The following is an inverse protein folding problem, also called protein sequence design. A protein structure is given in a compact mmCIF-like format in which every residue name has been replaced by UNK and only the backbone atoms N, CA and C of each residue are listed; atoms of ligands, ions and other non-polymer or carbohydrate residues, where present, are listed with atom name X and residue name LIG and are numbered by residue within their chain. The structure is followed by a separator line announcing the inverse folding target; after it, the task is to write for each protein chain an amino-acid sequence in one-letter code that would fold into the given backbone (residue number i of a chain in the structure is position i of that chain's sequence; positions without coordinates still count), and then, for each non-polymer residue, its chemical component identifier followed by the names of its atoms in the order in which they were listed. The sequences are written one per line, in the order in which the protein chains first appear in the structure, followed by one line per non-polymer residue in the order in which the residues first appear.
data_IF_287248508837
#
_entry.id   IF_287248508837
#
_cell.length_a   1.000
_cell.length_b   1.000
_cell.length_c   1.000
_cell.angle_alpha   90.00
_cell.angle_beta   90.00
_cell.angle_gamma   90.00
#
_symmetry.space_group_name_H-M   'P 1'
#
loop_
_entity.id
_entity.type
_entity.pdbx_description
1 polymer ?
#
# COMPACT_ATOMS: atom_id res chain seq x y z
N UNK A 1 52.04 26.09 -60.57
CA UNK A 1 51.90 27.06 -58.96
C UNK A 1 50.13 27.12 -59.16
N UNK A 2 49.57 26.52 -58.48
CA UNK A 2 49.20 25.05 -58.40
C UNK A 2 47.75 25.28 -58.22
N UNK A 3 46.71 24.84 -58.94
CA UNK A 3 46.47 24.10 -59.87
C UNK A 3 45.39 22.90 -59.33
N UNK A 4 44.30 22.87 -59.76
CA UNK A 4 43.70 23.48 -60.91
C UNK A 4 42.46 24.24 -61.08
N UNK A 5 41.69 25.21 -61.22
CA UNK A 5 40.40 26.01 -61.62
C UNK A 5 40.52 25.05 -62.78
N UNK A 6 39.29 24.45 -62.87
CA UNK A 6 39.06 24.10 -63.94
C UNK A 6 37.96 22.75 -63.68
N UNK A 7 36.88 22.85 -63.64
CA UNK A 7 35.73 22.30 -64.09
C UNK A 7 34.13 22.92 -64.10
N UNK A 8 34.26 24.42 -64.23
CA UNK A 8 32.81 25.15 -64.05
C UNK A 8 33.59 26.41 -64.30
N UNK A 9 32.95 26.78 -65.55
CA UNK A 9 33.75 28.41 -66.18
C UNK A 9 32.03 28.74 -66.26
N UNK A 10 32.03 29.93 -65.82
CA UNK A 10 30.79 31.12 -66.34
C UNK A 10 31.19 32.34 -67.10
N UNK A 11 30.61 32.27 -68.30
CA UNK A 11 30.31 32.99 -70.06
C UNK A 11 28.95 33.55 -69.65
N UNK A 12 28.66 34.70 -69.72
CA UNK A 12 28.06 35.56 -69.91
C UNK A 12 27.28 35.35 -68.76
N UNK A 13 27.32 34.92 -67.72
CA UNK A 13 25.99 35.05 -66.27
C UNK A 13 25.74 33.91 -66.05
N UNK A 14 25.98 32.32 -66.30
CA UNK A 14 25.44 31.13 -65.78
C UNK A 14 26.90 30.15 -65.89
N UNK A 15 27.10 29.54 -64.45
CA UNK A 15 28.01 28.00 -64.43
C UNK A 15 27.43 26.89 -65.09
N UNK A 16 27.85 26.36 -65.98
CA UNK A 16 28.29 24.88 -66.46
C UNK A 16 29.27 24.16 -65.86
N UNK A 17 29.27 22.40 -65.92
CA UNK A 17 29.93 21.76 -65.54
C UNK A 17 30.21 20.40 -66.42
N UNK A 18 30.89 19.87 -66.69
CA UNK A 18 31.10 18.66 -67.59
C UNK A 18 31.56 17.17 -67.41
N UNK A 19 30.84 16.23 -66.82
CA UNK A 19 31.32 15.07 -66.87
C UNK A 19 31.62 14.28 -67.65
N UNK A 20 32.88 13.41 -67.38
CA UNK A 20 33.88 12.50 -68.39
C UNK A 20 34.76 11.53 -68.00
N UNK A 21 35.61 11.37 -66.90
CA UNK A 21 36.09 11.31 -66.44
C UNK A 21 36.16 9.76 -65.17
N UNK A 22 35.14 8.99 -64.89
CA UNK A 22 34.93 8.26 -63.95
C UNK A 22 34.77 6.92 -64.18
N UNK A 23 35.06 6.36 -65.52
CA UNK A 23 34.56 4.60 -65.70
C UNK A 23 35.86 3.85 -65.66
N UNK A 24 37.24 4.53 -65.51
CA UNK A 24 37.91 3.47 -65.48
C UNK A 24 38.79 2.76 -64.17
N UNK A 25 38.16 3.28 -62.88
CA UNK A 25 38.66 2.92 -61.53
C UNK A 25 37.66 2.21 -61.31
N UNK A 26 36.45 1.62 -61.64
CA UNK A 26 35.52 0.81 -61.06
C UNK A 26 35.90 -0.98 -61.09
N UNK A 27 36.84 -1.68 -61.67
CA UNK A 27 37.04 -2.97 -61.80
C UNK A 27 37.89 -3.18 -61.38
N UNK A 28 38.74 -2.88 -60.84
CA UNK A 28 39.82 -2.92 -59.68
C UNK A 28 39.78 -3.61 -58.16
N UNK A 29 38.77 -2.33 -57.73
CA UNK A 29 38.09 -2.75 -56.61
C UNK A 29 37.33 -4.06 -56.52
N UNK A 30 36.64 -4.29 -57.03
CA UNK A 30 35.56 -5.24 -57.27
C UNK A 30 36.34 -6.65 -57.24
N UNK A 31 37.44 -7.07 -57.52
CA UNK A 31 38.42 -8.15 -56.97
C UNK A 31 38.23 -8.42 -55.92
N UNK A 32 38.78 -7.42 -54.93
CA UNK A 32 39.53 -7.88 -53.32
C UNK A 32 38.18 -7.61 -52.51
N UNK A 33 36.79 -7.44 -52.79
CA UNK A 33 35.75 -7.54 -51.85
C UNK A 33 35.29 -8.89 -51.89
N UNK A 34 35.48 -9.76 -52.83
CA UNK A 34 34.82 -10.69 -53.19
C UNK A 34 35.99 -12.24 -51.95
N UNK A 35 36.75 -11.42 -51.51
CA UNK A 35 37.41 -12.58 -50.51
C UNK A 35 37.13 -12.24 -49.06
N UNK A 36 36.68 -11.33 -48.75
CA UNK A 36 36.58 -10.70 -47.14
C UNK A 36 35.07 -11.01 -47.03
N UNK A 37 34.16 -11.21 -47.94
CA UNK A 37 33.04 -11.67 -47.42
C UNK A 37 33.03 -13.44 -47.21
N UNK A 38 33.57 -14.11 -47.26
CA UNK A 38 33.26 -15.68 -47.35
C UNK A 38 33.53 -15.67 -45.83
N UNK A 39 34.11 -14.74 -44.61
CA UNK A 39 34.48 -15.62 -42.82
C UNK A 39 33.46 -14.62 -42.71
N UNK A 40 32.06 -14.35 -42.54
CA UNK A 40 31.33 -13.75 -41.87
C UNK A 40 29.99 -14.77 -41.58
N UNK A 41 30.07 -15.88 -40.68
CA UNK A 41 28.82 -16.98 -40.20
C UNK A 41 28.00 -16.18 -39.68
N UNK A 42 26.74 -15.48 -40.35
CA UNK A 42 25.60 -14.78 -39.69
C UNK A 42 25.38 -16.14 -38.38
N UNK A 43 25.23 -16.26 -37.18
CA UNK A 43 24.43 -16.48 -36.02
C UNK A 43 23.04 -16.49 -36.18
N UNK A 44 22.03 -17.05 -37.37
CA UNK A 44 20.88 -17.13 -37.43
C UNK A 44 20.52 -17.28 -35.90
N UNK A 45 19.88 -16.15 -35.05
CA UNK A 45 19.49 -16.42 -34.46
C UNK A 45 17.61 -16.41 -34.55
N UNK A 46 16.72 -17.05 -34.17
CA UNK A 46 15.29 -16.92 -35.00
C UNK A 46 14.41 -16.02 -33.85
N UNK A 47 14.25 -14.52 -34.97
CA UNK A 47 13.35 -13.34 -34.26
C UNK A 47 12.35 -14.34 -33.42
N UNK A 48 12.03 -13.85 -32.37
CA UNK A 48 10.46 -14.59 -31.47
C UNK A 48 9.65 -13.61 -32.04
N UNK A 49 8.62 -14.59 -32.80
CA UNK A 49 7.57 -14.14 -33.24
C UNK A 49 6.91 -13.14 -32.22
N UNK A 50 7.00 -11.78 -32.37
CA UNK A 50 6.21 -10.81 -31.97
C UNK A 50 4.58 -11.08 -31.03
N UNK A 51 4.71 -12.00 -30.12
CA UNK A 51 3.60 -11.14 -29.23
C UNK A 51 3.90 -9.87 -28.73
N UNK A 52 5.17 -8.95 -28.88
CA UNK A 52 5.31 -7.62 -28.63
C UNK A 52 4.74 -6.97 -29.01
N UNK A 53 3.68 -6.89 -30.23
CA UNK A 53 2.62 -6.26 -31.07
C UNK A 53 1.59 -6.38 -30.24
N UNK A 54 0.92 -7.31 -29.60
CA UNK A 54 -0.42 -7.56 -29.38
C UNK A 54 -0.39 -6.85 -27.65
N UNK A 55 1.13 -7.08 -27.01
CA UNK A 55 0.95 -5.97 -25.54
C UNK A 55 1.18 -4.80 -25.89
N UNK A 56 1.80 -4.44 -27.40
CA UNK A 56 2.02 -3.01 -27.21
C UNK A 56 0.65 -2.45 -27.63
N UNK A 57 -0.32 -3.09 -28.28
CA UNK A 57 -1.69 -2.49 -28.70
C UNK A 57 -2.63 -2.83 -27.13
N UNK A 58 -2.29 -3.91 -26.29
CA UNK A 58 -2.98 -3.88 -25.24
C UNK A 58 -2.54 -2.35 -23.98
N UNK A 59 -1.35 -2.10 -23.91
CA UNK A 59 -0.66 -0.83 -23.36
C UNK A 59 -1.31 0.18 -23.84
N UNK A 60 -1.55 0.36 -25.36
CA UNK A 60 -2.46 1.75 -26.07
C UNK A 60 -3.43 1.74 -25.64
N UNK A 61 -4.35 0.61 -26.02
CA UNK A 61 -5.60 0.71 -25.37
C UNK A 61 -5.83 1.33 -24.41
N UNK A 62 -5.33 0.78 -23.11
CA UNK A 62 -5.30 0.78 -21.75
C UNK A 62 -5.26 2.24 -21.10
N UNK A 63 -3.95 2.91 -21.67
CA UNK A 63 -3.74 4.49 -21.74
C UNK A 63 -4.58 5.43 -22.65
N UNK A 64 -5.45 4.78 -23.58
CA UNK A 64 -6.08 5.91 -23.96
C UNK A 64 -7.87 5.35 -23.18
N UNK A 65 -8.26 4.29 -23.08
CA UNK A 65 -9.51 4.23 -22.22
C UNK A 65 -9.43 5.19 -20.63
N UNK A 66 -8.13 5.20 -20.15
CA UNK A 66 -7.13 5.69 -19.20
C UNK A 66 -7.67 7.22 -19.51
N UNK A 67 -7.28 7.66 -20.79
CA UNK A 67 -7.54 8.99 -21.12
C UNK A 67 -9.02 9.76 -20.97
N UNK A 68 -9.73 8.62 -21.99
CA UNK A 68 -11.05 9.00 -22.11
C UNK A 68 -11.89 8.91 -20.65
N UNK A 69 -11.66 8.62 -20.20
CA UNK A 69 -12.31 7.95 -18.54
C UNK A 69 -11.79 9.45 -17.54
N UNK A 70 -10.63 9.81 -17.57
CA UNK A 70 -10.35 11.17 -16.90
C UNK A 70 -11.06 12.45 -17.69
N UNK A 71 -11.11 12.44 -19.21
CA UNK A 71 -11.91 13.19 -19.94
C UNK A 71 -13.12 13.59 -19.33
N UNK A 72 -13.78 12.00 -19.43
CA UNK A 72 -15.25 12.25 -19.18
C UNK A 72 -15.54 12.40 -17.35
N UNK A 73 -14.51 12.76 -16.98
CA UNK A 73 -15.03 12.74 -15.53
C UNK A 73 -15.29 11.44 -14.68
N UNK A 74 -15.27 10.48 -14.94
CA UNK A 74 -15.61 9.17 -14.51
C UNK A 74 -14.47 7.89 -13.59
N UNK A 75 -15.25 8.21 -12.33
CA UNK A 75 -14.29 8.09 -11.62
C UNK A 75 -13.83 6.30 -11.94
N UNK A 76 -12.51 6.15 -11.74
CA UNK A 76 -12.01 4.77 -12.30
C UNK A 76 -12.62 3.56 -11.35
N UNK A 77 -13.02 3.56 -10.17
CA UNK A 77 -13.75 3.11 -9.43
C UNK A 77 -14.65 2.01 -9.99
N UNK A 78 -15.76 3.08 -10.49
CA UNK A 78 -17.09 2.88 -10.83
C UNK A 78 -17.15 1.89 -12.01
N UNK A 79 -16.17 1.93 -12.66
CA UNK A 79 -15.74 0.89 -14.10
C UNK A 79 -14.99 -0.07 -13.67
N UNK A 80 -14.03 -0.23 -13.12
CA UNK A 80 -13.06 -1.10 -12.09
C UNK A 80 -13.57 -1.93 -11.26
N UNK A 81 -14.82 -1.65 -10.61
CA UNK A 81 -15.48 -2.84 -9.50
C UNK A 81 -16.37 -4.06 -10.33
N UNK A 82 -16.70 -3.56 -10.99
CA UNK A 82 -17.50 -4.33 -12.04
C UNK A 82 -16.91 -5.71 -12.81
N UNK A 83 -15.29 -5.04 -13.06
CA UNK A 83 -14.77 -5.96 -14.25
C UNK A 83 -13.99 -6.67 -12.92
N UNK A 84 -13.34 -6.43 -12.02
CA UNK A 84 -12.31 -7.19 -11.02
C UNK A 84 -13.81 -7.74 -10.29
N UNK A 85 -14.79 -7.50 -10.06
CA UNK A 85 -15.71 -8.84 -9.21
C UNK A 85 -16.35 -9.69 -10.31
N UNK A 86 -16.30 -9.34 -11.44
CA UNK A 86 -16.58 -10.61 -12.92
C UNK A 86 -14.72 -11.46 -12.90
N UNK A 87 -14.13 -10.77 -13.08
CA UNK A 87 -12.46 -11.52 -12.90
C UNK A 87 -12.19 -12.52 -11.67
N UNK A 88 -12.56 -12.05 -10.62
CA UNK A 88 -12.25 -13.09 -9.20
C UNK A 88 -13.87 -13.83 -9.30
N UNK A 89 -14.73 -13.75 -9.98
CA UNK A 89 -16.04 -14.93 -9.99
C UNK A 89 -15.84 -15.78 -10.80
N UNK A 90 -14.69 -15.33 -12.09
CA UNK A 90 -14.45 -16.13 -12.85
C UNK A 90 -13.20 -16.93 -12.80
N UNK A 91 -12.37 -16.51 -11.94
CA UNK A 91 -11.01 -16.67 -11.75
C UNK A 91 -10.92 -18.14 -10.77
N UNK A 92 -12.27 -18.16 -9.77
CA UNK A 92 -12.63 -19.34 -8.98
C UNK A 92 -12.84 -20.10 -9.66
N UNK A 93 -13.36 -20.24 -11.36
CA UNK A 93 -14.15 -21.23 -12.03
C UNK A 93 -12.52 -22.44 -12.48
N UNK A 94 -11.46 -21.91 -12.85
CA UNK A 94 -10.46 -21.95 -13.27
C UNK A 94 -9.70 -23.34 -11.68
N UNK A 95 -9.89 -24.67 -12.09
CA UNK A 95 -9.11 -26.00 -10.99
C UNK A 95 -7.31 -25.49 -10.76
N UNK A 96 -6.64 -24.51 -11.86
CA UNK A 96 -5.57 -24.28 -12.17
C UNK A 96 -5.08 -23.24 -11.10
N UNK A 97 -6.13 -22.53 -10.71
CA UNK A 97 -5.72 -21.08 -9.27
C UNK A 97 -6.41 -21.68 -8.36
N UNK A 98 -6.94 -22.62 -8.24
CA UNK A 98 -6.60 -23.05 -6.73
C UNK A 98 -5.37 -24.28 -6.25
N UNK A 99 -4.50 -24.70 -7.18
CA UNK A 99 -3.30 -25.14 -7.07
C UNK A 99 -2.23 -24.03 -6.92
N UNK A 100 -2.20 -22.77 -7.61
CA UNK A 100 -1.16 -21.38 -7.57
C UNK A 100 -1.88 -20.85 -6.07
N UNK A 101 -2.81 -20.72 -5.96
CA UNK A 101 -3.25 -20.17 -4.70
C UNK A 101 -2.86 -20.89 -3.58
N UNK A 102 -2.89 -22.68 -3.70
CA UNK A 102 -2.66 -23.29 -2.28
C UNK A 102 -0.83 -23.40 -2.55
N UNK A 103 -0.10 -23.14 -3.66
CA UNK A 103 1.56 -22.86 -3.53
C UNK A 103 1.88 -21.94 -3.30
N UNK A 104 1.05 -21.05 -3.12
CA UNK A 104 1.45 -19.33 -2.89
C UNK A 104 1.35 -19.02 -1.01
N UNK A 105 0.06 -19.76 -0.64
CA UNK A 105 -0.16 -19.78 0.76
C UNK A 105 0.72 -21.08 1.57
N UNK A 106 1.19 -22.19 0.87
CA UNK A 106 2.49 -23.07 1.39
C UNK A 106 3.55 -22.26 1.59
N UNK A 107 4.22 -21.15 0.16
CA UNK A 107 5.16 -20.64 0.67
C UNK A 107 5.05 -19.36 1.54
N UNK A 108 3.90 -18.71 1.59
CA UNK A 108 3.83 -18.02 3.00
C UNK A 108 4.00 -18.68 4.33
N UNK A 109 3.45 -19.68 4.29
CA UNK A 109 2.98 -20.41 5.75
C UNK A 109 4.75 -20.81 6.16
N UNK A 110 5.38 -21.29 4.86
CA UNK A 110 6.79 -21.74 5.43
C UNK A 110 8.36 -20.36 5.23
N UNK A 111 7.39 -19.32 4.38
CA UNK A 111 8.10 -18.28 4.86
C UNK A 111 8.06 -17.21 6.54
N UNK A 112 6.67 -17.27 6.99
CA UNK A 112 6.35 -17.33 8.05
C UNK A 112 7.11 -17.56 9.20
N UNK A 113 6.94 -19.20 9.11
CA UNK A 113 7.61 -19.85 9.82
C UNK A 113 9.20 -20.07 9.81
N UNK A 114 10.05 -19.78 8.77
CA UNK A 114 11.32 -19.00 8.73
C UNK A 114 11.61 -17.39 9.84
N UNK A 115 10.79 -16.55 9.22
CA UNK A 115 10.97 -15.54 10.15
C UNK A 115 10.51 -16.01 11.66
N UNK A 116 9.65 -16.61 11.93
CA UNK A 116 9.29 -16.89 13.47
C UNK A 116 10.66 -17.60 13.96
N UNK A 117 11.52 -18.67 13.64
CA UNK A 117 12.50 -19.15 14.20
C UNK A 117 13.87 -18.03 14.55
N UNK A 118 13.66 -17.18 13.50
CA UNK A 118 14.98 -15.84 13.14
C UNK A 118 14.40 -15.03 14.75
N UNK A 119 13.14 -14.86 14.75
CA UNK A 119 12.97 -14.00 16.14
C UNK A 119 12.70 -14.19 17.25
N UNK A 120 13.03 -15.24 17.80
CA UNK A 120 12.37 -16.31 18.54
C UNK A 120 14.28 -16.27 19.72
N UNK A 121 15.17 -16.76 18.73
CA UNK A 121 16.53 -16.06 19.55
C UNK A 121 17.37 -15.00 19.94
N UNK A 122 16.89 -13.49 19.55
CA UNK A 122 17.50 -12.35 19.59
C UNK A 122 16.61 -11.35 21.11
N UNK A 123 16.16 -12.45 21.63
CA UNK A 123 15.77 -11.38 22.55
C UNK A 123 15.95 -10.95 24.21
N UNK A 124 17.55 -11.37 24.25
CA UNK A 124 18.29 -10.41 25.03
C UNK A 124 19.38 -9.55 24.78
N UNK A 125 18.48 -8.60 25.36
CA UNK A 125 19.80 -7.39 25.99
C UNK A 125 19.41 -6.11 25.01
N UNK A 126 19.69 -4.62 25.56
CA UNK A 126 19.56 -3.70 24.60
C UNK A 126 20.85 -2.49 25.01
N UNK A 127 21.30 -1.85 23.44
CA UNK A 127 22.05 -0.87 23.80
C UNK A 127 21.75 -0.01 22.33
N UNK A 128 21.58 1.05 22.48
CA UNK A 128 21.33 2.57 21.75
C UNK A 128 22.13 2.91 20.45
N UNK A 129 21.70 3.18 19.54
CA UNK A 129 22.35 3.68 18.13
C UNK A 129 21.46 4.47 16.97
N UNK A 130 22.06 5.70 16.61
CA UNK A 130 21.49 6.68 15.86
C UNK A 130 20.68 6.42 14.21
N UNK A 131 19.55 7.12 13.85
CA UNK A 131 19.38 7.54 12.54
C UNK A 131 19.04 6.81 10.92
N UNK A 132 17.64 7.24 10.96
CA UNK A 132 17.24 7.12 9.88
C UNK A 132 16.87 5.83 8.33
N UNK A 133 15.74 5.10 8.23
CA UNK A 133 14.81 4.90 7.33
C UNK A 133 13.86 4.82 7.88
N UNK A 134 12.58 4.49 7.34
CA UNK A 134 11.48 4.47 7.75
C UNK A 134 11.45 2.97 7.32
N UNK A 135 11.58 2.18 8.48
CA UNK A 135 10.88 0.85 8.59
C UNK A 135 9.46 0.64 8.98
N UNK A 136 8.91 0.06 7.88
CA UNK A 136 7.33 -0.56 7.90
C UNK A 136 7.48 -1.12 9.51
N UNK A 137 6.51 -0.52 10.83
CA UNK A 137 7.18 -0.75 11.69
C UNK A 137 5.87 -1.98 12.35
N UNK A 138 7.08 -3.27 11.88
CA UNK A 138 5.92 -4.64 12.17
C UNK A 138 5.24 -4.75 13.19
N UNK A 139 5.47 -4.03 14.41
CA UNK A 139 5.12 -4.08 15.80
C UNK A 139 3.38 -3.37 15.67
N UNK A 140 3.38 -2.92 14.40
CA UNK A 140 1.84 -2.20 14.45
C UNK A 140 0.80 -3.19 14.33
N UNK A 141 1.18 -4.44 13.21
CA UNK A 141 0.48 -5.39 12.53
C UNK A 141 0.15 -6.52 14.38
N UNK A 142 1.70 -6.57 14.77
CA UNK A 142 1.23 -7.94 15.69
C UNK A 142 0.30 -6.91 16.85
N UNK A 143 0.35 -5.74 17.22
CA UNK A 143 -0.18 -5.00 18.22
C UNK A 143 -2.01 -5.41 18.23
N UNK A 144 -2.46 -5.68 17.23
CA UNK A 144 -3.98 -5.70 17.54
C UNK A 144 -4.18 -7.33 17.43
N UNK A 145 -3.66 -8.24 16.96
CA UNK A 145 -3.86 -9.62 17.00
C UNK A 145 -3.89 -10.20 18.77
N UNK A 146 -3.15 -9.46 19.81
CA UNK A 146 -2.59 -9.86 20.60
C UNK A 146 -4.28 -9.64 21.86
N UNK A 147 -4.88 -10.01 21.58
CA UNK A 147 -6.10 -10.70 22.43
C UNK A 147 -5.62 -11.07 23.88
N UNK A 148 -6.08 -10.29 25.06
CA UNK A 148 -5.27 -10.77 26.13
C UNK A 148 -6.94 -11.98 27.00
N UNK A 149 -7.00 -13.11 26.47
CA UNK A 149 -8.37 -13.32 27.04
C UNK A 149 -8.40 -13.33 28.70
N UNK A 150 -7.24 -12.93 29.78
CA UNK A 150 -7.85 -13.02 30.69
C UNK A 150 -7.96 -11.58 31.23
N UNK A 151 -8.22 -10.71 30.26
CA UNK A 151 -8.90 -9.17 30.49
C UNK A 151 -10.35 -9.28 30.41
N UNK A 152 -11.42 -9.21 31.54
CA UNK A 152 -12.55 -8.45 31.62
C UNK A 152 -13.23 -7.90 30.37
N UNK A 153 -14.27 -8.49 29.88
CA UNK A 153 -15.42 -8.02 28.91
C UNK A 153 -16.60 -7.07 29.82
N UNK A 154 -16.50 -6.00 29.51
CA UNK A 154 -17.60 -5.23 30.21
C UNK A 154 -18.43 -4.77 28.99
N UNK A 155 -19.95 -4.73 29.32
CA UNK A 155 -20.96 -3.99 28.41
C UNK A 155 -21.08 -2.67 28.60
N UNK A 156 -21.48 -1.53 27.72
CA UNK A 156 -21.65 -0.41 27.88
C UNK A 156 -22.36 -0.03 29.33
N UNK A 157 -23.45 -0.70 29.54
CA UNK A 157 -23.81 -0.27 31.46
C UNK A 157 -22.86 -0.29 31.63
N UNK A 158 -21.63 -1.41 32.13
CA UNK A 158 -20.73 -1.66 33.32
C UNK A 158 -19.79 -0.85 33.26
N UNK A 159 -19.34 -0.25 31.96
CA UNK A 159 -18.17 0.87 31.38
C UNK A 159 -18.85 1.78 31.73
N UNK A 160 -20.01 2.47 32.11
CA UNK A 160 -20.82 3.57 32.57
C UNK A 160 -20.67 3.81 34.14
N UNK A 161 -20.16 2.94 34.97
CA UNK A 161 -19.64 3.06 36.46
C UNK A 161 -18.81 3.61 36.72
N UNK A 162 -17.86 3.89 35.37
CA UNK A 162 -16.33 4.13 35.87
C UNK A 162 -15.69 5.59 35.10
N UNK A 163 -16.80 6.21 35.25
CA UNK A 163 -17.07 7.88 35.17
C UNK A 163 -16.05 9.09 36.03
N UNK A 164 -15.61 8.01 37.01
CA UNK A 164 -14.87 8.86 37.84
C UNK A 164 -15.37 9.93 38.99
N UNK A 165 -16.76 9.39 38.92
CA UNK A 165 -17.77 10.19 39.90
C UNK A 165 -18.21 9.58 41.10
N UNK A 166 -17.49 8.55 41.17
CA UNK A 166 -17.28 7.33 42.59
C UNK A 166 -15.97 7.09 42.54
N UNK A 167 -15.69 8.16 43.60
CA UNK A 167 -13.89 7.70 43.99
C UNK A 167 -13.46 6.10 44.70
N UNK A 168 -14.46 5.06 44.61
CA UNK A 168 -14.28 3.59 44.95
C UNK A 168 -14.25 2.97 43.84
N UNK A 169 -14.23 3.41 42.87
CA UNK A 169 -14.06 3.11 41.55
C UNK A 169 -13.35 3.97 40.53
N UNK A 170 -12.16 2.62 39.40
CA UNK A 170 -11.49 4.03 38.77
C UNK A 170 -12.03 4.93 37.38
N UNK A 171 -11.63 5.23 37.23
CA UNK A 171 -12.16 6.11 35.88
C UNK A 171 -11.49 5.57 34.32
N UNK A 172 -12.49 5.10 33.73
CA UNK A 172 -12.11 4.20 32.41
C UNK A 172 -12.66 4.98 31.01
N UNK A 173 -12.07 5.00 30.22
CA UNK A 173 -12.62 4.98 28.70
C UNK A 173 -11.90 3.82 28.00
N UNK A 174 -12.83 4.19 26.45
CA UNK A 174 -12.91 3.47 25.48
C UNK A 174 -12.47 3.57 24.28
N UNK A 175 -11.94 2.87 23.56
CA UNK A 175 -11.24 3.51 22.06
C UNK A 175 -11.32 2.28 21.11
N UNK A 176 -12.05 2.02 20.02
CA UNK A 176 -12.37 0.73 19.54
C UNK A 176 -12.29 -0.54 20.12
N UNK A 177 -13.43 0.07 21.28
CA UNK A 177 -13.69 -1.42 22.29
C UNK A 177 -12.68 -1.83 23.56
N UNK A 178 -11.68 -1.07 23.24
CA UNK A 178 -10.42 -1.26 24.18
C UNK A 178 -10.80 -0.60 25.50
N UNK A 179 -10.60 -1.03 26.60
CA UNK A 179 -10.57 -0.11 27.42
C UNK A 179 -9.31 0.20 27.89
N UNK A 180 -9.16 1.24 28.85
CA UNK A 180 -8.07 1.98 29.24
C UNK A 180 -8.31 2.47 30.87
N UNK A 181 -7.10 2.14 31.85
CA UNK A 181 -7.78 2.32 33.14
C UNK A 181 -6.71 4.08 32.88
N UNK A 182 -7.95 5.09 33.02
CA UNK A 182 -7.29 6.60 33.12
C UNK A 182 -7.05 7.29 34.12
N UNK A 183 -7.00 6.33 35.29
CA UNK A 183 -7.17 7.20 36.85
C UNK A 183 -5.85 8.03 37.06
N UNK A 184 -5.04 7.19 36.19
CA UNK A 184 -3.47 8.42 36.38
C UNK A 184 -3.61 10.04 35.58
N UNK A 185 -4.38 10.13 35.31
CA UNK A 185 -4.97 11.15 34.37
C UNK A 185 -6.14 11.81 35.06
N UNK A 186 -6.85 11.39 36.40
CA UNK A 186 -7.54 11.82 37.07
C UNK A 186 -8.23 13.48 36.55
N UNK A 187 -7.31 14.08 36.64
CA UNK A 187 -7.41 15.56 36.56
C UNK A 187 -7.80 16.17 35.25
N UNK A 188 -7.72 15.42 34.28
CA UNK A 188 -8.46 15.32 32.88
C UNK A 188 -9.64 14.56 32.44
N UNK A 189 -9.87 13.39 33.46
CA UNK A 189 -11.01 12.94 32.75
C UNK A 189 -11.99 12.06 33.59
N UNK A 190 -11.93 12.91 34.93
CA UNK A 190 -12.59 13.04 36.20
C UNK A 190 -13.29 14.21 35.92
N UNK A 191 -14.33 13.68 37.26
CA UNK A 191 -15.35 15.13 37.36
C UNK A 191 -14.57 16.75 37.43
N UNK A 192 -15.33 17.64 36.28
CA UNK A 192 -14.45 18.87 36.27
C UNK A 192 -13.47 18.92 35.78
N UNK A 193 -12.76 17.38 35.17
CA UNK A 193 -11.42 17.61 34.02
C UNK A 193 -12.21 18.13 32.41
N UNK A 194 -11.69 18.73 32.13
CA UNK A 194 -11.89 18.86 30.59
C UNK A 194 -12.16 17.96 29.65
N UNK A 195 -11.62 17.03 30.22
CA UNK A 195 -12.15 15.66 28.85
C UNK A 195 -12.86 14.54 29.64
N UNK A 196 -13.66 15.37 30.47
CA UNK A 196 -14.92 14.06 31.62
C UNK A 196 -15.81 13.07 30.16
N UNK A 197 -16.11 14.12 29.50
CA UNK A 197 -16.76 13.31 28.24
C UNK A 197 -16.86 11.97 27.85
N UNK A 198 -15.31 11.69 28.18
CA UNK A 198 -15.19 10.17 27.79
C UNK A 198 -14.76 9.28 28.43
N UNK A 199 -14.95 9.70 29.59
CA UNK A 199 -15.33 8.80 31.00
C UNK A 199 -16.29 7.73 30.65
N UNK A 200 -16.17 6.86 31.13
CA UNK A 200 -17.13 5.38 31.15
C UNK A 200 -17.96 5.42 29.90
N UNK A 201 -17.45 5.34 28.63
CA UNK A 201 -17.82 5.42 27.82
C UNK A 201 -16.90 4.67 26.37
N UNK A 202 -17.18 4.24 25.35
CA UNK A 202 -16.38 4.50 24.19
C UNK A 202 -16.96 5.61 22.83
N UNK A 203 -16.14 6.78 22.84
CA UNK A 203 -15.96 7.56 22.13
C UNK A 203 -14.90 7.52 21.01
N UNK A 204 -14.45 6.36 20.31
CA UNK A 204 -13.72 6.22 19.45
C UNK A 204 -13.75 7.40 18.65
N UNK A 205 -15.33 8.03 17.70
CA UNK A 205 -15.77 8.96 16.92
C UNK A 205 -14.67 10.19 17.11
N UNK A 206 -15.06 10.85 18.14
CA UNK A 206 -14.91 12.12 18.97
C UNK A 206 -13.27 12.10 18.76
N UNK A 207 -12.51 11.36 18.86
CA UNK A 207 -11.03 11.22 18.81
C UNK A 207 -10.35 11.64 17.84
N UNK A 208 -11.30 11.58 16.45
CA UNK A 208 -10.77 12.97 15.30
C UNK A 208 -11.81 13.27 14.65
N UNK A 209 -12.60 13.35 15.27
CA UNK A 209 -14.10 14.72 14.40
C UNK A 209 -13.57 15.69 15.41
N UNK A 210 -13.32 15.40 16.89
CA UNK A 210 -13.77 16.69 17.46
C UNK A 210 -14.63 17.04 18.44
N UNK A 211 -15.98 16.57 17.90
CA UNK A 211 -17.34 16.54 18.52
C UNK A 211 -17.70 15.66 19.45
N UNK A 212 -18.03 16.34 20.57
CA UNK A 212 -17.64 16.34 22.22
C UNK A 212 -19.24 16.08 22.49
N UNK A 213 -20.41 16.02 21.22
CA UNK A 213 -21.81 15.74 21.91
C UNK A 213 -21.85 14.71 21.70
N UNK A 214 -23.06 14.21 22.48
CA UNK A 214 -23.72 12.63 22.26
C UNK A 214 -23.90 11.99 20.64
N UNK A 215 -23.63 13.34 19.69
CA UNK A 215 -23.50 12.35 18.06
C UNK A 215 -22.43 11.92 17.84
N UNK A 216 -20.93 12.46 18.54
CA UNK A 216 -19.99 13.05 18.47
C UNK A 216 -19.55 11.35 19.30
N UNK A 217 -20.08 11.66 20.33
CA UNK A 217 -19.32 10.98 21.67
C UNK A 217 -19.87 9.03 21.77
N UNK A 218 -20.03 8.76 20.24
CA UNK A 218 -20.19 7.08 20.10
C UNK A 218 -18.39 6.52 19.54
N UNK A 219 -19.04 5.04 19.81
CA UNK A 219 -18.08 4.02 19.16
C UNK A 219 -18.20 3.79 17.74
N UNK A 220 -19.16 4.43 16.70
CA UNK A 220 -19.30 3.75 15.51
C UNK A 220 -17.70 4.87 14.40
N UNK A 221 -17.65 4.69 13.58
CA UNK A 221 -16.70 4.89 12.83
C UNK A 221 -16.66 5.34 11.34
N UNK A 222 -18.02 4.80 11.20
CA UNK A 222 -18.30 4.74 9.64
C UNK A 222 -18.29 6.04 9.19
N UNK A 223 -17.75 5.96 7.87
CA UNK A 223 -17.81 7.23 6.97
C UNK A 223 -16.39 8.20 6.95
N UNK A 224 -15.55 7.60 8.44
CA UNK A 224 -14.10 8.03 8.20
C UNK A 224 -13.36 7.68 7.05
N UNK A 225 -12.13 8.40 6.63
CA UNK A 225 -11.11 8.41 5.22
C UNK A 225 -10.14 7.44 6.26
N UNK A 226 -8.85 6.52 5.20
CA UNK A 226 -8.13 6.02 5.38
C UNK A 226 -7.03 6.96 6.89
N UNK A 227 -6.78 7.95 6.54
CA UNK A 227 -6.07 8.62 7.31
C UNK A 227 -6.60 9.20 8.84
N UNK A 228 -7.95 9.12 8.98
CA UNK A 228 -8.81 9.58 10.22
C UNK A 228 -8.73 7.63 11.44
N UNK A 229 -8.49 6.43 10.48
CA UNK A 229 -8.17 5.62 10.50
C UNK A 229 -6.99 5.30 11.20
N UNK A 230 -5.67 5.79 10.39
CA UNK A 230 -4.56 6.38 11.09
C UNK A 230 -4.15 7.19 11.92
N UNK A 231 -5.00 8.07 12.44
CA UNK A 231 -5.22 8.94 13.77
C UNK A 231 -6.05 7.95 14.82
N UNK A 232 -6.96 7.06 14.65
CA UNK A 232 -7.49 6.36 15.85
C UNK A 232 -6.35 5.56 16.28
N UNK A 233 -5.43 5.19 15.32
CA UNK A 233 -4.15 4.15 15.83
C UNK A 233 -3.28 4.62 16.16
N UNK A 234 -3.34 5.65 16.37
CA UNK A 234 -2.40 6.80 16.86
C UNK A 234 -2.37 7.20 18.30
N UNK A 235 -3.97 7.41 18.17
CA UNK A 235 -4.95 7.10 19.81
C UNK A 235 -4.36 6.13 20.36
N UNK A 236 -4.93 5.05 19.84
CA UNK A 236 -4.53 3.99 21.02
C UNK A 236 -3.13 3.30 21.39
N UNK A 237 -1.89 3.75 20.37
CA UNK A 237 -0.26 3.78 20.59
C UNK A 237 -0.27 4.99 21.96
N UNK A 238 -0.86 5.92 21.88
CA UNK A 238 -0.72 6.95 23.13
C UNK A 238 -1.16 6.12 24.24
N UNK A 239 -2.73 5.68 24.42
CA UNK A 239 -2.94 5.41 25.42
C UNK A 239 -2.43 3.79 26.13
N UNK A 240 -2.13 3.05 25.30
CA UNK A 240 -1.16 1.79 25.81
C UNK A 240 0.65 2.51 26.15
N UNK A 241 0.82 3.44 25.58
CA UNK A 241 2.29 3.99 26.41
C UNK A 241 1.99 4.58 28.01
N UNK A 242 1.14 5.03 27.91
CA UNK A 242 0.43 6.02 29.07
C UNK A 242 -0.34 5.13 30.05
N UNK A 243 -1.41 4.40 29.52
CA UNK A 243 -2.32 3.93 30.44
C UNK A 243 -2.00 2.70 30.75
N UNK A 244 -3.00 1.99 31.15
CA UNK A 244 -3.28 0.39 31.40
C UNK A 244 -4.17 -0.07 30.20
N UNK A 245 -4.49 -1.34 29.86
CA UNK A 245 -5.30 -1.86 28.99
C UNK A 245 -5.65 -3.02 30.32
N UNK A 246 -7.35 -2.96 30.43
CA UNK A 246 -8.01 -3.59 31.37
C UNK A 246 -9.24 -4.04 31.14
N UNK A 247 -9.37 -4.34 29.94
CA UNK A 247 -10.95 -4.81 29.31
C UNK A 247 -11.02 -4.34 27.81
N UNK A 248 -12.30 -5.10 27.75
CA UNK A 248 -12.62 -4.93 26.13
C UNK A 248 -13.77 -4.80 26.21
N UNK A 249 -14.34 -3.90 25.73
CA UNK A 249 -16.40 -3.50 25.75
C UNK A 249 -16.83 -4.54 24.92
N UNK A 250 -18.10 -5.15 24.71
CA UNK A 250 -18.85 -5.75 24.44
C UNK A 250 -19.87 -4.75 23.27
N UNK A 251 -19.59 -5.35 21.63
CA UNK A 251 -20.33 -4.55 21.20
C UNK A 251 -19.76 -4.27 19.95
N UNK A 252 -19.65 -3.36 19.12
CA UNK A 252 -19.10 -2.95 18.01
C UNK A 252 -17.78 -3.86 17.44
N UNK A 253 -16.89 -3.88 18.45
CA UNK A 253 -15.71 -4.53 18.27
C UNK A 253 -15.12 -5.52 18.76
N UNK A 254 -15.64 -5.69 19.55
CA UNK A 254 -15.44 -7.03 20.43
C UNK A 254 -17.03 -8.24 20.66
N UNK A 255 -16.93 -9.18 20.84
CA UNK A 255 -18.20 -9.62 21.24
C UNK A 255 -18.11 -10.05 22.60
N UNK A 256 -19.34 -10.85 23.27
CA UNK A 256 -19.19 -11.32 24.36
C UNK A 256 -18.01 -12.17 25.35
N UNK A 257 -17.15 -12.92 24.19
CA UNK A 257 -16.20 -13.33 24.71
C UNK A 257 -14.76 -13.13 24.81
N UNK A 258 -15.20 -11.65 24.45
CA UNK A 258 -13.80 -10.64 24.18
C UNK A 258 -13.04 -11.07 22.94
N UNK A 259 -13.60 -11.70 22.06
CA UNK A 259 -13.63 -12.05 20.12
C UNK A 259 -13.29 -10.80 19.27
N UNK A 260 -12.74 -10.32 18.60
CA UNK A 260 -12.51 -9.53 17.62
C UNK A 260 -13.74 -9.83 16.40
N UNK A 261 -14.44 -8.73 16.47
CA UNK A 261 -15.59 -8.95 15.44
C UNK A 261 -15.05 -8.91 14.03
N UNK A 262 -15.86 -9.33 13.16
CA UNK A 262 -15.73 -8.71 11.43
C UNK A 262 -15.56 -7.40 11.17
N UNK A 263 -16.13 -6.57 11.91
CA UNK A 263 -15.98 -4.86 11.97
C UNK A 263 -14.40 -4.78 12.20
N UNK A 264 -13.92 -4.72 13.41
CA UNK A 264 -13.03 -4.97 13.71
C UNK A 264 -11.60 -5.49 12.65
N UNK A 265 -11.64 -6.70 12.63
CA UNK A 265 -11.03 -7.46 11.12
C UNK A 265 -10.96 -6.31 10.37
N UNK A 266 -12.28 -5.82 9.80
CA UNK A 266 -12.01 -5.08 8.00
C UNK A 266 -11.04 -3.96 8.67
N UNK A 267 -11.33 -3.29 9.65
CA UNK A 267 -10.70 -2.32 9.95
C UNK A 267 -9.05 -2.39 9.85
N UNK A 268 -8.78 -3.60 11.00
CA UNK A 268 -7.71 -3.89 10.98
C UNK A 268 -6.45 -3.86 9.23
N UNK A 269 -8.09 -4.60 8.35
CA UNK A 269 -7.24 -4.87 7.01
C UNK A 269 -6.63 -3.40 6.48
N UNK A 270 -8.23 -2.56 6.52
CA UNK A 270 -7.84 -1.27 6.15
C UNK A 270 -6.42 -0.22 6.33
N UNK A 271 -6.35 -0.21 7.93
CA UNK A 271 -5.09 0.48 8.37
C UNK A 271 -3.80 -0.55 7.75
N UNK A 272 -3.78 -1.44 7.95
CA UNK A 272 -2.76 -2.18 7.24
C UNK A 272 -2.65 -2.01 5.37
N UNK A 273 -3.14 -1.94 4.60
CA UNK A 273 -3.40 -1.28 3.73
C UNK A 273 -3.09 0.67 3.19
N UNK A 274 -3.31 0.59 3.85
CA UNK A 274 -2.75 2.13 4.13
C UNK A 274 -1.54 2.37 4.60
N UNK A 275 -0.71 1.65 5.15
CA UNK A 275 0.97 1.90 5.72
C UNK A 275 1.35 0.79 4.74
N UNK A 276 0.55 0.18 3.41
CA UNK A 276 1.59 -0.49 2.53
C UNK A 276 1.48 0.01 1.06
N UNK A 277 0.94 1.37 1.28
CA UNK A 277 0.61 2.20 -0.09
C UNK A 277 1.32 3.80 0.15
N UNK A 278 1.67 4.13 1.28
CA UNK A 278 2.15 5.31 1.85
C UNK A 278 3.85 5.10 2.20
#
# INVERSE_FOLDING_TARGET
MIIDHNCCTVENGLLKCNQKQVQSNHDNEKRNDRSVSAVRRRLYYPRPQLQTSALVYCALQVVFIAFLFSYNGISTVDVLFPILSWISEYSRKLPLVESVIDSIRQLLDSLVSLIKDKYFETSSSPTKGSRTKQKVDTNNIVFMEKVDNSLPVLTKEQLSFFDGTRPSKGTYLAILGRIYDVQKGAKHYGPGGSYNFFAGRDATRAFISGDFTEKGLIDDVEGFGDQDLLGIFDWIKFYEKDYDLVGYLQGTYYDASGKPTSRLKVWFLAIICVNYYD
#
